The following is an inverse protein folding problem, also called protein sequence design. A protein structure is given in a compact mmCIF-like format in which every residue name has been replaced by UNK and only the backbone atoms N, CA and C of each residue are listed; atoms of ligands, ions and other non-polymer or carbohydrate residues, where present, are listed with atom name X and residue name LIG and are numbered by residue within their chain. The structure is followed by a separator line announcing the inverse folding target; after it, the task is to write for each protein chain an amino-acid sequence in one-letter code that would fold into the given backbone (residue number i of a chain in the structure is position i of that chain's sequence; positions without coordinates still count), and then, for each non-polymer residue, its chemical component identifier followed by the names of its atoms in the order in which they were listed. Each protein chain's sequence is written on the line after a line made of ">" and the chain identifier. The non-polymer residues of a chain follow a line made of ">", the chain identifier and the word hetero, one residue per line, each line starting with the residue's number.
data_IF_261610877673
#
_entry.id   IF_261610877673
#
_cell.length_a   1.000
_cell.length_b   1.000
_cell.length_c   1.000
_cell.angle_alpha   90.00
_cell.angle_beta   90.00
_cell.angle_gamma   90.00
#
_symmetry.space_group_name_H-M   'P 1'
#
loop_
_entity.id
_entity.type
_entity.pdbx_description
1 polymer ?
#
# COMPACT_ATOMS: atom_id res chain seq x y z
N UNK A 1 -20.50 4.28 -3.62
CA UNK A 1 -18.80 3.06 -3.03
C UNK A 1 -17.93 3.04 -4.39
N UNK A 2 -18.64 2.80 -5.33
CA UNK A 2 -17.78 2.03 -6.63
C UNK A 2 -16.70 3.41 -7.26
N UNK A 3 -17.71 4.50 -7.13
CA UNK A 3 -16.57 5.73 -7.39
C UNK A 3 -15.22 5.83 -6.21
N UNK A 4 -16.18 5.43 -4.97
CA UNK A 4 -14.40 5.64 -3.67
C UNK A 4 -13.75 4.64 -3.78
N UNK A 5 -14.03 3.16 -4.65
CA UNK A 5 -13.21 2.36 -4.85
C UNK A 5 -11.55 2.69 -5.61
N UNK A 6 -13.03 3.07 -6.74
CA UNK A 6 -12.00 3.75 -8.01
C UNK A 6 -11.33 4.49 -7.69
N UNK A 7 -11.63 5.38 -7.25
CA UNK A 7 -10.80 6.36 -6.84
C UNK A 7 -9.46 6.32 -5.76
N UNK A 8 -9.65 5.69 -4.90
CA UNK A 8 -8.66 5.09 -4.10
C UNK A 8 -7.42 3.88 -4.97
N UNK A 9 -8.28 2.84 -6.36
CA UNK A 9 -7.17 2.39 -6.68
C UNK A 9 -6.72 3.35 -7.45
N UNK A 10 -7.27 4.49 -8.57
CA UNK A 10 -6.58 5.36 -9.13
C UNK A 10 -5.42 6.20 -8.52
N UNK A 11 -5.73 6.37 -6.68
CA UNK A 11 -4.62 6.90 -6.34
C UNK A 11 -3.32 6.12 -5.73
N UNK A 12 -3.59 4.72 -5.64
CA UNK A 12 -2.71 3.58 -5.62
C UNK A 12 -1.72 3.34 -6.93
N UNK A 13 -2.19 3.46 -7.78
CA UNK A 13 -1.42 3.44 -9.09
C UNK A 13 -0.45 4.47 -9.24
N UNK A 14 -1.28 5.51 -9.09
CA UNK A 14 -0.59 6.85 -9.69
C UNK A 14 0.39 7.24 -8.26
N UNK A 15 0.60 6.67 -6.68
CA UNK A 15 1.36 6.54 -5.80
C UNK A 15 2.54 5.51 -6.21
N UNK A 16 1.76 4.56 -6.93
CA UNK A 16 3.15 3.14 -7.35
C UNK A 16 4.30 3.99 -9.03
N UNK A 17 3.45 4.57 -9.32
CA UNK A 17 4.16 5.36 -10.65
C UNK A 17 4.97 6.27 -10.33
N UNK A 18 4.73 7.48 -8.89
CA UNK A 18 5.21 8.14 -8.14
C UNK A 18 6.56 7.37 -7.57
N UNK A 19 6.45 6.57 -6.80
CA UNK A 19 7.52 6.12 -6.24
C UNK A 19 8.39 5.36 -7.58
N UNK A 20 8.04 5.06 -8.35
CA UNK A 20 8.97 4.37 -9.58
C UNK A 20 9.92 5.81 -10.32
N UNK A 21 9.13 6.80 -10.47
CA UNK A 21 9.66 7.59 -11.01
C UNK A 21 10.77 8.54 -9.94
N UNK A 22 10.51 8.48 -8.53
CA UNK A 22 11.15 9.50 -8.02
C UNK A 22 12.39 8.41 -7.14
N UNK A 23 12.40 7.21 -7.89
CA UNK A 23 13.13 6.51 -6.69
C UNK A 23 14.82 6.56 -6.90
N UNK A 24 14.97 7.33 -7.95
CA UNK A 24 16.79 7.25 -8.29
C UNK A 24 17.43 8.59 -7.47
N UNK A 25 16.17 9.43 -7.69
CA UNK A 25 16.38 10.88 -7.18
C UNK A 25 16.11 11.19 -5.66
N UNK A 26 15.09 10.28 -5.60
CA UNK A 26 14.70 10.70 -3.62
C UNK A 26 14.15 9.25 -3.26
N UNK A 27 15.02 8.62 -2.64
CA UNK A 27 14.65 6.96 -2.24
C UNK A 27 13.65 7.39 -1.19
N UNK A 28 13.73 8.69 -0.34
CA UNK A 28 12.77 8.56 0.71
C UNK A 28 11.29 9.04 0.24
N UNK A 29 11.44 9.84 -0.81
CA UNK A 29 10.02 9.90 -1.37
C UNK A 29 9.28 8.60 -1.91
N UNK A 30 9.89 7.99 -2.58
CA UNK A 30 9.92 6.46 -3.15
C UNK A 30 9.53 5.70 -2.69
N UNK A 31 10.17 5.49 -0.88
CA UNK A 31 9.81 4.98 0.16
C UNK A 31 8.23 5.10 0.51
N UNK A 32 7.94 6.52 0.89
CA UNK A 32 6.62 7.08 1.00
C UNK A 32 5.89 7.08 0.17
N UNK A 33 6.53 6.99 -1.01
CA UNK A 33 5.03 6.71 -1.95
C UNK A 33 4.27 5.08 -2.35
N UNK A 34 5.73 4.15 -2.15
CA UNK A 34 5.31 3.02 -2.35
C UNK A 34 4.20 2.11 -1.45
N UNK A 35 4.57 2.90 0.39
CA UNK A 35 3.52 2.39 1.28
C UNK A 35 2.11 3.13 0.65
N UNK A 36 1.92 4.46 0.39
CA UNK A 36 0.71 4.89 0.07
C UNK A 36 -0.01 4.64 -0.97
N UNK A 37 0.69 3.42 -1.90
CA UNK A 37 0.42 2.82 -2.79
C UNK A 37 -0.16 1.49 -2.43
N UNK A 38 0.32 1.15 -1.60
CA UNK A 38 -0.36 -0.55 -0.99
C UNK A 38 -1.61 0.24 -0.01
N UNK A 39 -1.45 1.31 0.81
CA UNK A 39 -2.40 1.68 1.56
C UNK A 39 -4.13 2.10 0.67
N UNK A 40 -3.95 2.96 -0.01
CA UNK A 40 -4.93 3.04 -1.28
C UNK A 40 -5.51 2.15 -1.43
N UNK A 41 -4.66 1.13 -2.33
CA UNK A 41 -5.15 -0.39 -2.52
C UNK A 41 -5.86 -1.55 -1.47
N UNK A 42 -5.73 -1.43 -0.51
CA UNK A 42 -5.73 -1.51 0.43
C UNK A 42 -7.27 -1.30 1.28
N UNK A 43 -6.85 0.14 1.40
CA UNK A 43 -8.68 0.99 1.34
C UNK A 43 -9.20 0.50 0.40
N UNK A 44 -9.42 0.53 -0.56
CA UNK A 44 -10.40 0.31 -2.03
C UNK A 44 -10.79 -1.05 -1.98
N UNK A 45 -9.82 -1.98 -1.90
CA UNK A 45 -10.59 -3.40 -1.76
C UNK A 45 -11.44 -3.64 0.07
N UNK A 46 -11.29 -3.15 1.25
CA UNK A 46 -12.05 -3.39 2.25
C UNK A 46 -13.34 -2.43 2.27
N UNK A 47 -13.13 -1.27 0.84
CA UNK A 47 -14.30 -0.52 0.40
C UNK A 47 -15.21 -1.59 -0.68
N UNK A 48 -14.68 -2.60 -0.71
CA UNK A 48 -15.41 -3.44 -1.84
C UNK A 48 -16.27 -4.59 -1.07
N UNK A 49 -15.79 -4.74 0.17
CA UNK A 49 -16.11 -5.25 1.12
C UNK A 49 -16.91 -4.75 2.03
N UNK A 50 -17.50 -3.57 2.03
CA UNK A 50 -18.28 -3.09 2.35
C UNK A 50 -17.99 -1.78 4.08
N UNK A 51 -16.09 -1.92 3.83
CA UNK A 51 -15.68 -1.43 5.11
C UNK A 51 -14.56 -0.12 4.72
N UNK A 52 -15.31 0.99 5.24
CA UNK A 52 -15.21 2.08 4.76
C UNK A 52 -13.99 2.67 5.94
N UNK A 53 -13.04 2.89 5.77
CA UNK A 53 -11.83 3.44 6.71
C UNK A 53 -10.94 4.33 6.07
N UNK A 54 -10.59 5.42 6.89
CA UNK A 54 -9.66 6.72 6.73
C UNK A 54 -8.41 6.77 7.69
N UNK A 55 -8.56 6.16 8.55
CA UNK A 55 -7.27 6.35 9.62
C UNK A 55 -6.19 5.07 9.21
N UNK A 56 -5.23 5.30 8.87
CA UNK A 56 -3.77 4.40 8.91
C UNK A 56 -4.09 2.95 9.76
N UNK A 57 -4.04 3.56 10.78
CA UNK A 57 -4.55 2.71 11.60
C UNK A 57 -5.45 1.39 11.85
N UNK A 58 -6.51 2.00 11.20
CA UNK A 58 -7.94 1.20 11.31
C UNK A 58 -7.47 0.36 9.97
N UNK A 59 -7.11 1.10 8.69
CA UNK A 59 -6.81 0.30 7.38
C UNK A 59 -5.86 -0.87 7.92
N UNK A 60 -4.74 -0.75 8.80
CA UNK A 60 -4.01 -2.04 8.67
C UNK A 60 -4.58 -2.93 9.76
N UNK A 61 -5.34 -2.66 10.65
CA UNK A 61 -5.67 -3.60 11.72
C UNK A 61 -6.85 -4.57 10.55
N UNK A 62 -7.95 -3.45 9.68
CA UNK A 62 -8.25 -4.30 8.85
C UNK A 62 -7.66 -5.37 7.72
N UNK A 63 -6.98 -4.71 7.39
CA UNK A 63 -6.13 -5.78 6.37
C UNK A 63 -5.72 -7.09 6.89
N UNK A 64 -5.26 -6.89 8.53
CA UNK A 64 -4.43 -8.21 9.00
C UNK A 64 -6.07 -9.04 9.22
N UNK A 65 -6.49 -8.49 9.98
CA UNK A 65 -7.67 -9.23 10.58
C UNK A 65 -8.52 -10.17 9.36
N UNK A 66 -9.02 -9.09 8.46
CA UNK A 66 -9.94 -8.87 7.34
C UNK A 66 -9.74 -9.35 5.85
N UNK A 67 -8.41 -9.47 5.73
CA UNK A 67 -7.83 -10.29 4.25
C UNK A 67 -6.96 -11.31 4.50
N UNK A 68 -6.16 -11.27 5.71
CA UNK A 68 -4.61 -11.89 6.12
C UNK A 68 -5.37 -12.98 6.94
N UNK A 69 -6.15 -13.10 7.94
CA UNK A 69 -6.35 -14.00 8.96
C UNK A 69 -7.25 -14.54 8.03
N UNK A 70 -8.33 -14.06 7.11
CA UNK A 70 -9.07 -14.75 6.68
C UNK A 70 -9.26 -15.72 5.86
N UNK A 71 -7.63 -15.39 4.85
CA UNK A 71 -6.94 -16.02 3.90
C UNK A 71 -7.40 -15.95 2.37
N UNK A 72 -8.07 -15.03 2.18
CA UNK A 72 -8.03 -13.81 1.63
C UNK A 72 -7.00 -13.27 0.72
N UNK A 73 -5.80 -13.23 1.39
CA UNK A 73 -4.50 -13.01 1.36
C UNK A 73 -3.46 -13.58 2.02
N UNK A 74 -2.04 -13.72 1.35
CA UNK A 74 -1.44 -14.57 1.75
C UNK A 74 -0.48 -13.98 3.28
N UNK A 75 -0.12 -14.37 4.27
CA UNK A 75 0.46 -13.99 5.19
C UNK A 75 1.62 -13.30 5.05
N UNK A 76 2.53 -13.54 4.21
CA UNK A 76 3.71 -12.42 3.78
C UNK A 76 3.56 -11.61 3.18
N UNK A 77 1.68 -11.15 3.00
CA UNK A 77 1.81 -9.49 2.76
C UNK A 77 2.05 -8.51 3.28
N UNK A 78 1.25 -9.70 4.04
CA UNK A 78 0.48 -8.65 5.96
C UNK A 78 2.00 -8.31 5.97
N UNK A 79 3.14 -8.67 6.09
CA UNK A 79 4.37 -8.75 6.85
C UNK A 79 5.09 -7.55 5.94
N UNK A 80 4.81 -7.82 4.34
CA UNK A 80 5.73 -6.61 3.47
C UNK A 80 4.90 -5.19 3.70
N UNK A 81 3.59 -5.18 3.51
CA UNK A 81 2.59 -4.54 4.18
C UNK A 81 3.50 -3.19 5.15
N UNK A 82 3.26 -4.13 6.60
CA UNK A 82 4.45 -4.12 7.87
C UNK A 82 5.52 -3.13 7.60
N UNK A 83 6.15 -4.01 6.85
CA UNK A 83 7.59 -3.41 5.87
C UNK A 83 7.68 -1.94 5.75
N UNK A 84 6.81 -1.66 4.59
CA UNK A 84 6.13 -0.66 4.04
C UNK A 84 6.10 0.70 4.89
N UNK A 85 4.95 0.41 5.71
CA UNK A 85 5.05 1.00 6.84
C UNK A 85 6.09 1.59 8.16
N UNK A 86 6.84 0.76 8.38
CA UNK A 86 7.87 0.93 8.77
C UNK A 86 9.03 1.82 8.23
N UNK A 87 9.17 1.49 6.80
CA UNK A 87 9.76 2.31 6.37
C UNK A 87 9.69 3.64 5.69
N UNK A 88 8.36 4.11 5.44
CA UNK A 88 7.40 5.07 5.19
C UNK A 88 7.99 5.96 6.70
N UNK A 89 7.65 5.71 7.53
CA UNK A 89 8.08 6.09 9.29
C UNK A 89 9.30 6.51 9.52
N UNK A 90 10.52 5.77 8.93
CA UNK A 90 11.28 6.45 9.15
C UNK A 90 12.10 7.58 7.86
N UNK A 91 11.31 7.26 6.63
CA UNK A 91 11.79 8.42 5.55
C UNK A 91 10.94 9.58 5.76
N UNK A 92 9.67 9.50 6.64
CA UNK A 92 9.15 10.32 6.90
C UNK A 92 9.82 11.41 8.24
N UNK A 93 9.94 10.73 9.02
CA UNK A 93 10.29 11.77 10.68
C UNK A 93 11.39 10.73 11.29
N UNK A 94 11.95 9.71 10.53
CA UNK A 94 13.11 9.59 10.87
C UNK A 94 14.43 10.64 11.35
N UNK A 95 14.49 11.69 11.06
CA UNK A 95 15.33 12.31 11.03
C UNK A 95 16.60 12.61 10.60
N UNK A 96 17.64 11.60 10.95
CA UNK A 96 19.19 11.02 10.67
C UNK A 96 18.59 9.95 9.67
N UNK A 97 17.81 9.40 9.73
CA UNK A 97 17.79 8.17 9.30
C UNK A 97 17.22 7.92 8.31
N UNK A 98 17.59 7.78 6.98
CA UNK A 98 17.53 7.99 5.14
C UNK A 98 16.57 6.43 4.79
N UNK A 99 15.90 6.26 3.99
CA UNK A 99 15.59 5.30 3.28
C UNK A 99 17.05 5.19 2.22
N UNK A 100 17.53 3.95 2.02
CA UNK A 100 18.36 3.51 1.14
C UNK A 100 17.97 3.24 -0.08
N UNK A 101 18.64 3.36 -0.93
CA UNK A 101 18.14 3.19 -2.53
C UNK A 101 17.66 1.44 -2.46
N UNK A 102 18.25 1.08 -2.12
CA UNK A 102 18.40 -0.37 -1.81
C UNK A 102 16.85 -0.76 -1.00
N UNK A 103 16.57 -0.56 -0.24
CA UNK A 103 15.43 -0.56 0.90
C UNK A 103 13.97 0.05 0.13
N UNK A 104 14.36 0.97 -0.59
CA UNK A 104 12.84 1.91 -1.58
C UNK A 104 12.88 0.72 -2.40
N UNK A 105 13.84 0.27 -3.17
CA UNK A 105 13.68 -1.39 -4.60
C UNK A 105 12.66 -1.54 -3.92
N UNK A 106 12.88 -1.98 -2.80
CA UNK A 106 12.37 -3.30 -2.63
C UNK A 106 10.84 -3.31 -2.00
N UNK A 107 10.83 -1.82 -1.16
CA UNK A 107 9.90 -1.62 -0.93
C UNK A 107 8.27 -1.09 -2.24
N UNK A 108 8.99 -0.75 -3.44
CA UNK A 108 8.32 -0.94 -4.69
C UNK A 108 7.82 -2.04 -4.88
N UNK A 109 8.50 -3.30 -4.43
CA UNK A 109 8.32 -4.71 -5.42
C UNK A 109 7.38 -5.18 -4.16
N UNK A 110 7.28 -4.91 -2.82
CA UNK A 110 6.45 -5.37 -2.27
C UNK A 110 5.10 -4.45 -2.70
N UNK A 111 5.32 -3.19 -2.68
CA UNK A 111 4.01 -2.69 -2.92
C UNK A 111 2.76 -2.92 -4.55
N UNK A 112 4.11 -3.33 -4.88
CA UNK A 112 3.60 -4.27 -6.63
C UNK A 112 3.18 -5.51 -6.19
N UNK A 113 3.61 -6.11 -5.26
CA UNK A 113 3.10 -7.32 -5.40
C UNK A 113 1.95 -7.93 -4.30
N UNK A 114 1.73 -6.66 -3.59
CA UNK A 114 0.72 -6.14 -2.83
C UNK A 114 -0.75 -5.88 -3.80
N UNK A 115 -0.30 -5.22 -4.69
CA UNK A 115 -1.63 -4.46 -5.17
C UNK A 115 -1.78 -5.35 -6.36
N UNK A 116 -1.32 -6.60 -6.86
CA UNK A 116 -1.39 -7.44 -7.75
C UNK A 116 -2.10 -8.52 -7.17
N UNK A 117 -2.02 -8.69 -5.84
CA UNK A 117 -3.22 -9.82 -5.22
C UNK A 117 -3.95 -8.90 -4.67
N UNK A 118 -4.45 -7.91 -4.68
CA UNK A 118 -5.61 -7.24 -4.56
C UNK A 118 -6.62 -7.21 -5.52
N UNK A 119 -5.77 -6.66 -6.60
CA UNK A 119 -6.72 -6.53 -8.03
C UNK A 119 -7.78 -7.42 -8.02
N UNK A 120 -7.62 -8.98 -7.88
CA UNK A 120 -9.06 -9.85 -8.08
C UNK A 120 -9.68 -9.78 -7.06
N UNK A 121 -9.72 -8.93 -6.21
CA UNK A 121 -10.33 -8.99 -4.81
C UNK A 121 -11.63 -7.93 -4.67
N UNK A 122 -11.21 -6.98 -5.89
CA UNK A 122 -11.99 -5.62 -6.16
C UNK A 122 -13.19 -6.54 -6.78
N UNK A 123 -14.61 -5.68 -6.98
CA UNK A 123 -15.52 -6.19 -6.99
C UNK A 123 -15.50 -5.63 -8.83
N UNK A 124 -15.98 -6.20 -9.38
CA UNK A 124 -16.34 -6.39 -11.03
C UNK A 124 -16.61 -5.46 -11.22
N UNK A 125 -15.83 -4.71 -12.05
CA UNK A 125 -16.71 -3.38 -13.08
C UNK A 125 -16.14 -1.75 -12.13
N UNK A 126 -15.42 -2.14 -11.04
CA UNK A 126 -14.62 -1.26 -10.12
C UNK A 126 -13.59 -0.84 -10.38
N UNK A 127 -12.95 -1.20 -11.07
CA UNK A 127 -11.53 -0.50 -12.01
C UNK A 127 -11.37 -1.37 -13.44
#
# INVERSE_FOLDING_TARGET
>A
MKEFIRSQWMKAMRSLAAAEATLDTDPDSAASRAYYAAFHGVTATLAGRGMEFTKHTAVRAALHRDLIQSGALSAHLGRDYDFLLDLRETADYGGVAEASLASATKAIEKARAILAALQPLLPDGAV
#
